data_IF_401860432092
#
_entry.id   IF_401860432092
#
_cell.length_a   1.000
_cell.length_b   1.000
_cell.length_c   1.000
_cell.angle_alpha   90.00
_cell.angle_beta   90.00
_cell.angle_gamma   90.00
#
_symmetry.space_group_name_H-M   'P 1'
#
loop_
_entity.id
_entity.type
_entity.pdbx_description
1 polymer ?
#
# COMPACT_ATOMS: atom_id res chain seq x y z
N UNK A 1 0.02 -15.37 -8.72
CA UNK A 1 0.67 -15.61 -7.84
C UNK A 1 1.27 -14.50 -7.35
N UNK A 2 1.26 -13.62 -6.74
CA UNK A 2 2.37 -12.15 -6.56
C UNK A 2 3.78 -12.53 -6.05
N UNK A 3 4.21 -12.01 -6.07
CA UNK A 3 6.22 -12.21 -5.60
C UNK A 3 6.30 -10.80 -5.44
N UNK A 4 7.02 -11.19 -4.05
CA UNK A 4 7.85 -9.90 -3.55
C UNK A 4 9.00 -10.20 -3.57
N UNK A 5 9.73 -8.77 -3.90
CA UNK A 5 11.28 -9.14 -3.76
C UNK A 5 11.72 -8.82 -2.27
N UNK A 6 12.78 -8.69 -2.15
CA UNK A 6 13.40 -8.42 -0.97
C UNK A 6 13.19 -6.68 -0.82
N UNK A 7 13.89 -5.98 -1.71
CA UNK A 7 13.55 -4.83 -1.67
C UNK A 7 12.95 -3.83 -1.99
N UNK A 8 11.88 -4.50 -2.53
CA UNK A 8 10.42 -3.80 -2.28
C UNK A 8 9.43 -3.81 -0.93
N UNK A 9 10.00 -5.33 -0.42
CA UNK A 9 9.22 -5.63 0.87
C UNK A 9 10.05 -4.42 1.85
N UNK A 10 11.42 -3.96 1.74
CA UNK A 10 12.12 -3.25 2.87
C UNK A 10 11.75 -1.51 2.74
N UNK A 11 11.27 -1.61 1.63
CA UNK A 11 10.94 -0.45 0.49
C UNK A 11 9.49 0.04 1.48
N UNK A 12 8.73 -0.93 1.10
CA UNK A 12 7.27 -0.24 1.99
C UNK A 12 6.63 -0.48 3.29
N UNK A 13 8.14 -1.24 3.61
CA UNK A 13 8.24 -1.24 5.11
C UNK A 13 8.60 0.25 5.49
N UNK A 14 9.79 0.70 5.08
CA UNK A 14 10.36 2.20 5.23
C UNK A 14 9.54 3.35 5.16
N UNK A 15 8.22 2.82 4.65
CA UNK A 15 7.83 3.83 3.66
C UNK A 15 6.50 4.03 4.61
N UNK A 16 5.86 2.61 5.15
CA UNK A 16 4.97 2.54 6.00
C UNK A 16 5.24 2.41 7.30
N UNK A 17 6.19 2.68 7.71
CA UNK A 17 6.60 2.39 9.08
C UNK A 17 6.42 1.19 9.86
N UNK A 18 6.02 0.43 9.29
CA UNK A 18 5.84 -1.16 9.12
C UNK A 18 7.10 -2.23 9.25
N UNK A 19 6.30 -2.73 10.53
CA UNK A 19 7.35 -4.30 11.11
C UNK A 19 7.09 -5.69 10.62
N UNK A 20 6.36 -5.94 9.88
CA UNK A 20 6.20 -6.63 8.95
C UNK A 20 7.32 -7.60 8.61
N UNK A 21 6.66 -8.73 7.64
CA UNK A 21 7.69 -9.60 7.21
C UNK A 21 7.32 -9.92 5.76
N UNK A 22 8.40 -9.80 5.17
CA UNK A 22 8.31 -10.29 3.22
C UNK A 22 7.00 -11.50 3.36
N UNK A 23 7.24 -12.24 4.37
CA UNK A 23 6.42 -13.97 3.92
C UNK A 23 4.82 -13.56 4.83
N UNK A 24 4.84 -12.57 5.58
CA UNK A 24 3.64 -12.39 5.81
C UNK A 24 2.89 -11.60 4.69
N UNK A 25 3.28 -10.49 3.72
CA UNK A 25 2.89 -9.98 3.08
C UNK A 25 2.54 -10.48 2.08
N UNK A 26 3.31 -11.55 1.65
CA UNK A 26 3.21 -12.25 0.37
C UNK A 26 2.29 -12.95 0.72
N UNK A 27 1.84 -13.58 1.53
CA UNK A 27 0.66 -14.54 2.16
C UNK A 27 -0.41 -13.39 2.03
N UNK A 28 -0.60 -12.09 2.31
CA UNK A 28 -1.90 -11.06 1.97
C UNK A 28 -1.78 -10.89 1.11
N UNK A 29 -1.22 -10.69 0.26
CA UNK A 29 -1.29 -10.21 -1.23
C UNK A 29 -2.10 -11.55 -2.02
N UNK A 30 -1.38 -12.47 -1.73
CA UNK A 30 -2.36 -13.51 -2.30
C UNK A 30 -3.21 -13.94 -1.74
N UNK A 31 -4.12 -13.95 -0.35
CA UNK A 31 -5.18 -14.17 -0.14
C UNK A 31 -6.47 -12.72 -0.47
N UNK A 32 -5.77 -11.91 -0.85
CA UNK A 32 -7.05 -10.94 -1.12
C UNK A 32 -7.64 -10.68 -2.68
N UNK A 33 -8.34 -11.11 -3.24
CA UNK A 33 -8.49 -10.98 -4.35
C UNK A 33 -8.50 -9.81 -4.82
N UNK A 34 -8.47 -9.51 -6.35
CA UNK A 34 -7.76 -8.16 -7.21
C UNK A 34 -8.96 -7.13 -7.28
N UNK A 35 -10.00 -7.79 -6.94
CA UNK A 35 -11.25 -6.89 -6.76
C UNK A 35 -11.32 -5.88 -5.55
N UNK A 36 -10.70 -6.62 -4.93
CA UNK A 36 -10.65 -5.86 -3.23
C UNK A 36 -9.50 -4.57 -3.47
N UNK A 37 -8.60 -5.37 -3.77
CA UNK A 37 -7.22 -5.02 -4.24
C UNK A 37 -7.51 -3.92 -4.88
N UNK A 38 -8.20 -3.48 -5.99
CA UNK A 38 -8.69 -2.26 -6.90
C UNK A 38 -9.51 -0.77 -5.97
N UNK A 39 -10.43 -2.02 -5.13
CA UNK A 39 -11.44 -0.90 -4.65
C UNK A 39 -10.26 -0.28 -3.39
N UNK A 40 -9.04 -0.57 -2.64
CA UNK A 40 -8.72 -0.43 -1.45
C UNK A 40 -7.30 0.78 -2.42
N UNK A 41 -6.89 0.79 -3.59
CA UNK A 41 -6.07 1.30 -4.41
C UNK A 41 -6.61 2.94 -4.68
N UNK A 42 -8.24 2.17 -5.19
CA UNK A 42 -8.72 3.24 -5.79
C UNK A 42 -9.21 4.55 -4.49
N UNK A 43 -9.42 3.67 -3.14
CA UNK A 43 -8.90 4.82 -1.80
C UNK A 43 -7.95 5.39 -1.60
N UNK A 44 -6.76 4.78 -1.91
CA UNK A 44 -5.77 5.32 -1.54
C UNK A 44 -5.49 6.48 -2.52
N UNK A 45 -5.60 6.14 -3.75
CA UNK A 45 -5.73 7.28 -4.66
C UNK A 45 -6.32 8.39 -4.49
N UNK A 46 -7.50 8.31 -4.14
CA UNK A 46 -8.12 9.72 -3.89
C UNK A 46 -7.55 10.87 -2.10
N UNK A 47 -7.26 9.40 -1.48
CA UNK A 47 -6.88 10.94 -0.54
C UNK A 47 -5.54 10.84 -0.36
N UNK A 48 -4.73 10.73 -1.51
CA UNK A 48 -3.26 11.42 -1.96
C UNK A 48 -3.63 12.58 -2.54
N UNK A 49 -4.57 12.11 -4.10
CA UNK A 49 -4.62 13.51 -4.65
C UNK A 49 -5.48 14.31 -3.82
N UNK A 50 -6.34 14.07 -2.97
CA UNK A 50 -6.93 15.28 -1.97
C UNK A 50 -5.75 16.23 -1.17
N UNK A 51 -4.65 15.69 -1.00
CA UNK A 51 -3.76 16.19 -0.17
C UNK A 51 -2.71 16.81 -1.09
N UNK A 52 -3.24 18.02 -1.98
CA UNK A 52 -2.16 18.77 -2.41
C UNK A 52 -1.47 19.94 -1.33
N UNK A 53 -0.63 19.14 -0.70
CA UNK A 53 0.23 19.77 0.34
C UNK A 53 1.77 19.49 -0.02
N UNK A 54 3.23 20.36 0.73
CA UNK A 54 4.07 19.86 0.86
C UNK A 54 4.76 18.86 1.45
N UNK A 55 5.64 18.24 1.33
CA UNK A 55 6.08 16.99 1.67
C UNK A 55 6.57 17.30 2.79
N UNK A 56 6.34 16.61 4.27
CA UNK A 56 6.95 17.51 5.00
C UNK A 56 6.59 15.91 6.37
N UNK A 57 7.20 15.94 7.38
CA UNK A 57 6.93 14.81 8.49
C UNK A 57 5.65 14.82 9.02
N UNK A 58 5.30 15.53 9.10
CA UNK A 58 3.45 15.31 9.84
C UNK A 58 2.59 14.93 7.94
N UNK A 59 2.58 15.40 7.16
CA UNK A 59 2.49 14.60 5.52
C UNK A 59 2.46 13.22 5.68
N UNK A 60 3.15 12.89 6.15
CA UNK A 60 4.02 11.21 5.85
C UNK A 60 3.27 10.48 6.98
N UNK A 61 3.21 11.22 8.52
CA UNK A 61 2.37 10.08 8.93
C UNK A 61 0.83 10.18 8.79
N UNK A 62 0.69 11.25 8.40
CA UNK A 62 -0.87 11.67 7.91
C UNK A 62 -1.29 10.60 6.84
N UNK A 63 -0.55 10.33 5.66
CA UNK A 63 -0.59 9.38 5.15
C UNK A 63 -0.41 7.97 5.83
N UNK A 64 0.49 8.08 6.59
CA UNK A 64 1.01 6.06 7.11
C UNK A 64 -0.66 6.07 7.77
N UNK A 65 -1.14 6.72 8.38
CA UNK A 65 -2.52 6.43 8.97
C UNK A 65 -3.50 6.33 7.84
N UNK A 66 -3.52 7.20 6.53
CA UNK A 66 -4.75 6.95 5.59
C UNK A 66 -4.60 5.30 5.40
N UNK A 67 -3.26 4.81 4.55
CA UNK A 67 -2.50 3.32 4.94
C UNK A 67 -3.18 2.48 5.68
N UNK A 68 -3.26 3.09 6.91
CA UNK A 68 -3.36 1.95 8.02
C UNK A 68 -5.29 1.93 8.14
N UNK A 69 -5.46 2.71 8.26
CA UNK A 69 -7.26 2.92 7.88
C UNK A 69 -7.50 1.97 6.58
N UNK A 70 -7.19 2.54 5.36
CA UNK A 70 -8.08 1.47 4.60
C UNK A 70 -7.47 -0.10 4.76
N UNK A 71 -6.36 -0.08 4.83
CA UNK A 71 -5.49 -1.55 5.07
C UNK A 71 -6.56 -2.68 6.00
N UNK A 72 -6.84 -1.58 7.06
CA UNK A 72 -7.87 -2.53 8.09
C UNK A 72 -8.87 -2.65 7.68
N UNK A 73 -9.54 -2.38 6.10
CA UNK A 73 -10.86 -2.72 6.22
C UNK A 73 -10.64 -4.37 5.46
N UNK A 74 -9.52 -4.84 5.02
CA UNK A 74 -9.77 -6.39 4.51
C UNK A 74 -8.59 -6.72 5.56
N UNK A 75 -8.02 -5.92 6.75
CA UNK A 75 -7.39 -6.89 8.00
C UNK A 75 -6.16 -7.03 6.80
N UNK A 76 -5.14 -6.33 6.54
CA UNK A 76 -3.52 -6.51 5.59
C UNK A 76 -2.31 -5.37 6.34
N UNK A 77 -2.03 -5.41 6.63
CA UNK A 77 -0.62 -4.89 6.76
C UNK A 77 -0.21 -3.19 5.74
N UNK A 78 -0.76 -2.56 6.05
CA UNK A 78 -0.41 -1.08 5.62
C UNK A 78 0.98 -1.76 4.31
N UNK A 79 1.90 -1.70 4.12
CA UNK A 79 2.69 -2.31 3.27
C UNK A 79 2.64 -3.30 2.62
N UNK A 80 2.14 -4.23 2.90
CA UNK A 80 0.91 -4.91 1.79
C UNK A 80 0.23 -3.71 0.84
N UNK A 81 -0.88 -2.49 1.40
CA UNK A 81 -1.15 -2.21 0.83
C UNK A 81 -0.60 -1.32 -0.22
N UNK A 82 0.46 -1.09 0.20
CA UNK A 82 1.46 0.21 -0.53
C UNK A 82 2.14 -0.98 -1.84
N UNK A 83 2.44 -2.14 -0.98
CA UNK A 83 2.84 -2.55 -2.79
C UNK A 83 1.86 -2.99 -3.55
N UNK A 84 0.98 -3.45 -3.29
CA UNK A 84 -0.02 -3.42 -4.15
C UNK A 84 -0.72 -2.20 -4.97
N UNK A 85 -0.81 -1.28 -3.92
CA UNK A 85 -0.82 0.60 -4.98
C UNK A 85 0.41 0.59 -5.96
N UNK A 86 1.71 0.24 -5.56
CA UNK A 86 2.75 0.77 -6.29
C UNK A 86 2.12 -0.20 -8.01
N UNK A 87 2.40 -1.46 -7.42
CA UNK A 87 2.02 -2.01 -8.84
C UNK A 87 0.41 -1.94 -9.52
N UNK A 88 -0.78 -1.48 -8.60
CA UNK A 88 -1.32 -0.89 -9.56
C UNK A 88 -1.12 0.37 -10.12
N UNK A 89 -0.81 1.50 -9.83
CA UNK A 89 -0.22 2.50 -9.94
C UNK A 89 0.30 2.38 -11.41
N UNK A 90 1.95 1.60 -11.32
CA UNK A 90 2.08 1.18 -12.76
C UNK A 90 1.54 0.48 -13.94
N UNK A 91 0.36 -0.09 -13.19
CA UNK A 91 -0.41 -0.85 -14.44
C UNK A 91 -1.51 0.49 -14.80
N UNK A 92 -1.50 0.95 -14.51
CA UNK A 92 -2.38 2.31 -14.68
C UNK A 92 -1.61 3.25 -15.68
N UNK A 93 -0.69 3.39 -15.68
CA UNK A 93 0.38 4.47 -16.32
C UNK A 93 0.93 3.56 -17.82
N UNK A 94 0.62 2.65 -17.66
CA UNK A 94 1.05 1.61 -18.75
C UNK A 94 0.05 1.45 -20.01
N UNK A 95 -1.14 2.08 -19.27
CA UNK A 95 -2.39 2.16 -20.31
C UNK A 95 -2.76 3.21 -21.10
#
# INVERSE_FOLDING_TARGET
MRTLSFRQGELARTMMKSTTTNAHMIRELNRIDDAKWNIMCEEVDKVLQQKNAELNDKRWENMVEDFDRIAATEHVDRASLYVAYMEWLSNKRVK
#
